data_IF_762237451400
#
_entry.id   IF_762237451400
#
_cell.length_a   1.000
_cell.length_b   1.000
_cell.length_c   1.000
_cell.angle_alpha   90.00
_cell.angle_beta   90.00
_cell.angle_gamma   90.00
#
_symmetry.space_group_name_H-M   'P 1'
#
loop_
_entity.id
_entity.type
_entity.pdbx_description
1 polymer ?
#
# COMPACT_ATOMS: atom_id res chain seq x y z
N UNK A 1 16.20 -4.06 -2.93
CA UNK A 1 14.97 -3.44 -2.30
C UNK A 1 15.27 -4.12 -0.80
N UNK A 2 14.38 -3.40 0.16
CA UNK A 2 14.24 -3.04 1.35
C UNK A 2 12.82 -3.11 1.67
N UNK A 3 12.38 -4.54 3.15
CA UNK A 3 10.84 -4.53 3.73
C UNK A 3 11.06 -3.43 4.53
N UNK A 4 10.65 -2.84 4.68
CA UNK A 4 10.63 -1.62 6.31
C UNK A 4 8.92 -2.02 6.79
N UNK A 5 9.37 -2.39 7.86
CA UNK A 5 7.91 -3.00 9.17
C UNK A 5 7.29 -1.76 9.84
N UNK A 6 6.52 -1.18 10.06
CA UNK A 6 6.34 0.01 10.77
C UNK A 6 4.95 -0.45 11.68
N UNK A 7 5.08 -0.42 13.10
CA UNK A 7 4.14 -1.23 13.29
C UNK A 7 2.84 -0.10 14.01
N UNK A 8 1.71 -0.40 13.88
CA UNK A 8 0.39 -0.02 14.15
C UNK A 8 -0.68 -0.55 14.64
N UNK A 9 -1.48 0.00 15.46
CA UNK A 9 -2.70 0.02 16.36
C UNK A 9 -2.33 -1.16 17.30
N UNK A 10 -2.93 -2.33 17.69
CA UNK A 10 -2.45 -2.83 18.42
C UNK A 10 -1.74 -4.58 17.59
N UNK A 11 -1.83 -4.87 16.65
CA UNK A 11 -1.26 -6.07 16.21
C UNK A 11 -1.42 -5.54 14.96
N UNK A 12 -1.56 -4.59 14.20
CA UNK A 12 -1.46 -4.54 12.43
C UNK A 12 0.57 -4.06 12.24
N UNK A 13 0.51 -4.12 11.05
CA UNK A 13 1.79 -3.73 10.50
C UNK A 13 1.17 -2.86 9.26
N UNK A 14 1.98 -2.15 9.09
CA UNK A 14 2.26 -1.10 7.72
C UNK A 14 3.31 -1.74 7.18
N UNK A 15 3.36 -1.97 6.09
CA UNK A 15 5.05 -2.46 4.79
C UNK A 15 5.35 -1.09 4.00
N UNK A 16 6.21 -1.01 4.27
CA UNK A 16 6.50 0.30 3.13
C UNK A 16 8.02 -1.58 2.51
N UNK A 17 8.07 -0.97 0.92
CA UNK A 17 8.99 -1.75 0.09
C UNK A 17 9.71 -0.68 -0.71
N UNK A 18 10.71 -0.51 -0.30
CA UNK A 18 11.51 0.14 -0.94
C UNK A 18 12.79 -0.13 -1.99
N UNK A 19 12.82 0.32 -2.63
CA UNK A 19 14.01 0.32 -4.05
C UNK A 19 15.27 1.13 -3.69
N UNK A 20 16.23 1.03 -4.54
CA UNK A 20 17.66 1.87 -3.97
C UNK A 20 17.50 3.62 -4.78
N UNK A 21 16.74 3.44 -5.42
CA UNK A 21 16.26 5.30 -5.95
C UNK A 21 15.37 5.73 -4.55
N UNK A 22 15.63 5.50 -3.51
CA UNK A 22 14.70 5.66 -2.40
C UNK A 22 13.05 5.89 -2.61
N UNK A 23 12.81 5.30 -3.33
CA UNK A 23 10.98 5.24 -4.37
C UNK A 23 10.55 4.04 -3.11
N UNK A 24 9.75 4.23 -2.77
CA UNK A 24 8.76 3.29 -1.66
C UNK A 24 7.14 2.98 -2.50
N UNK A 25 6.64 2.27 -1.92
CA UNK A 25 5.44 1.44 -2.20
C UNK A 25 4.87 1.16 -1.15
N UNK A 26 3.68 1.79 -0.44
CA UNK A 26 2.84 1.79 1.08
C UNK A 26 1.84 0.41 1.07
N UNK A 27 1.85 -0.63 2.04
CA UNK A 27 0.68 -1.46 1.49
C UNK A 27 0.17 -1.30 3.19
N UNK A 28 -1.21 -1.71 2.88
CA UNK A 28 -2.17 -0.98 4.36
C UNK A 28 -2.20 -0.33 5.08
N UNK A 29 -1.94 0.93 4.72
CA UNK A 29 -1.51 2.35 5.45
C UNK A 29 -2.81 2.16 6.90
N UNK A 30 -2.72 1.41 7.28
CA UNK A 30 -3.81 2.20 8.92
C UNK A 30 -4.25 2.97 9.48
N UNK A 31 -3.06 3.79 9.52
CA UNK A 31 -2.46 5.39 9.80
C UNK A 31 -1.97 6.29 8.87
N UNK A 32 -2.11 7.05 8.70
CA UNK A 32 -1.50 8.13 7.84
C UNK A 32 0.16 8.27 8.97
N UNK A 33 0.01 8.95 9.85
CA UNK A 33 0.99 9.79 10.52
C UNK A 33 2.52 8.73 10.97
N UNK A 34 2.67 7.41 11.14
CA UNK A 34 3.63 6.78 11.32
C UNK A 34 4.55 6.29 9.46
N UNK A 35 3.73 6.43 8.67
CA UNK A 35 3.95 6.08 7.80
C UNK A 35 4.51 7.50 6.97
N UNK A 36 4.02 8.87 6.96
CA UNK A 36 4.24 9.87 6.58
C UNK A 36 6.21 10.24 8.08
N UNK A 37 5.53 10.02 8.95
CA UNK A 37 7.16 9.75 9.63
C UNK A 37 8.53 9.51 9.25
N UNK A 38 8.27 7.81 9.22
CA UNK A 38 9.04 6.84 8.61
C UNK A 38 9.68 7.08 7.49
N UNK A 39 8.60 7.61 5.99
CA UNK A 39 9.43 8.18 4.71
C UNK A 39 10.14 9.17 4.99
N UNK A 40 10.17 10.55 5.52
CA UNK A 40 10.31 11.58 6.19
C UNK A 40 11.70 11.48 7.04
N UNK A 41 11.77 9.95 8.15
CA UNK A 41 13.23 9.69 8.43
C UNK A 41 14.39 9.22 7.69
N UNK A 42 13.61 8.42 6.81
CA UNK A 42 14.42 7.34 6.28
C UNK A 42 14.82 8.30 4.51
N UNK A 43 13.93 9.59 3.83
CA UNK A 43 14.16 10.08 2.73
C UNK A 43 13.49 9.23 1.52
N UNK A 44 12.45 8.67 1.69
CA UNK A 44 11.57 7.90 0.93
C UNK A 44 10.88 8.81 -0.20
N UNK A 45 10.56 8.41 -1.14
CA UNK A 45 9.40 8.70 -2.10
C UNK A 45 8.43 7.86 -2.50
N UNK A 46 6.85 8.10 -2.22
CA UNK A 46 6.18 7.28 -2.19
C UNK A 46 5.67 7.30 -3.32
N UNK A 47 5.27 6.18 -3.76
CA UNK A 47 5.44 6.01 -5.45
C UNK A 47 3.51 5.31 -5.42
N UNK A 48 3.40 4.63 -4.90
CA UNK A 48 1.67 4.15 -4.70
C UNK A 48 1.43 3.97 -3.52
N UNK A 49 0.23 3.16 -3.19
CA UNK A 49 -0.62 2.50 -2.09
C UNK A 49 -1.28 1.15 -2.41
N UNK A 50 -0.88 0.41 -1.99
CA UNK A 50 -1.51 -1.23 -2.29
C UNK A 50 -2.55 -0.94 -1.28
N UNK A 51 -4.03 -1.38 -1.33
CA UNK A 51 -4.85 -1.79 -0.17
C UNK A 51 -5.16 -3.35 -0.58
N UNK A 52 -5.40 -4.23 0.08
CA UNK A 52 -5.69 -5.75 0.37
C UNK A 52 -6.96 -5.65 0.23
N UNK A 53 -7.99 -4.85 1.35
CA UNK A 53 -9.47 -5.32 1.93
C UNK A 53 -9.76 -3.50 2.27
N UNK A 54 -11.20 -3.43 2.56
CA UNK A 54 -11.47 -2.87 2.98
C UNK A 54 -11.59 -2.15 4.75
N UNK A 55 -11.05 -3.21 5.29
CA UNK A 55 -11.42 -3.10 6.80
C UNK A 55 -10.10 -1.59 7.32
N UNK A 56 -11.22 -0.87 8.18
CA UNK A 56 -10.44 0.11 8.55
C UNK A 56 -9.48 -0.01 9.37
N UNK A 57 -8.28 -0.86 10.06
CA UNK A 57 -7.28 -1.09 9.99
C UNK A 57 -6.13 -1.03 9.10
N UNK A 58 -7.11 -0.85 7.52
CA UNK A 58 -5.73 -1.30 6.58
C UNK A 58 -6.22 -0.16 5.53
N UNK A 59 -7.34 0.70 5.84
CA UNK A 59 -7.45 1.60 5.13
C UNK A 59 -7.50 2.80 5.88
N UNK A 60 -7.42 3.34 7.12
CA UNK A 60 -7.59 4.33 7.96
C UNK A 60 -6.50 5.49 7.81
N UNK A 61 -5.69 5.35 6.82
CA UNK A 61 -4.19 6.27 6.51
C UNK A 61 -4.34 6.83 5.39
N UNK A 62 -5.22 6.01 4.39
CA UNK A 62 -5.16 6.63 3.24
C UNK A 62 -5.55 7.90 2.78
N UNK A 63 -6.59 8.27 3.27
CA UNK A 63 -7.40 9.61 3.11
C UNK A 63 -5.86 10.96 3.60
N UNK A 64 -5.04 10.39 4.67
CA UNK A 64 -4.14 11.85 5.00
C UNK A 64 -3.52 11.50 4.02
N UNK A 65 -2.67 10.23 3.75
CA UNK A 65 -1.89 9.60 2.54
C UNK A 65 -1.74 10.68 1.61
N UNK A 66 -3.25 9.98 0.63
CA UNK A 66 -3.73 11.38 -0.80
C UNK A 66 -3.47 13.06 -0.29
N UNK A 67 -3.89 13.58 1.02
CA UNK A 67 -3.68 14.46 1.38
C UNK A 67 -2.19 14.92 0.70
N UNK A 68 -1.55 14.43 1.53
CA UNK A 68 -0.25 14.79 1.45
C UNK A 68 0.87 14.36 0.25
N UNK A 69 0.52 13.06 -0.53
CA UNK A 69 0.78 13.21 -1.53
C UNK A 69 -0.42 12.97 -2.65
N UNK A 70 -0.98 14.46 -3.05
CA UNK A 70 -2.23 14.34 -4.17
C UNK A 70 -1.76 13.38 -5.81
N UNK A 71 -1.19 13.39 -5.62
CA UNK A 71 -0.37 12.53 -6.75
C UNK A 71 -0.22 11.04 -7.06
N UNK A 72 -0.29 10.53 -6.09
CA UNK A 72 -0.18 9.01 -5.37
C UNK A 72 -1.36 8.18 -5.89
N UNK A 73 -0.74 7.10 -6.87
CA UNK A 73 -1.81 6.07 -7.24
C UNK A 73 -2.34 5.26 -5.74
N UNK A 74 -3.29 5.15 -5.76
CA UNK A 74 -3.79 3.79 -4.85
C UNK A 74 -4.84 2.82 -5.80
N UNK A 75 -4.00 1.17 -5.72
CA UNK A 75 -4.53 0.36 -6.25
C UNK A 75 -5.45 -0.58 -4.78
N UNK A 76 -6.40 -0.83 -5.74
CA UNK A 76 -6.79 -1.64 -4.78
C UNK A 76 -8.16 -2.59 -4.94
N UNK A 77 -9.16 -3.96 -4.35
CA UNK A 77 -10.14 -4.29 -5.02
C UNK A 77 -11.15 -3.43 -5.13
N UNK A 78 -12.20 -3.55 -5.73
CA UNK A 78 -12.78 -2.73 -5.90
C UNK A 78 -13.97 -2.71 -4.74
N UNK A 79 -14.05 -3.10 -3.36
CA UNK A 79 -14.47 -3.15 -2.40
C UNK A 79 -13.90 -1.78 -1.97
N UNK A 80 -12.42 -1.29 -1.58
CA UNK A 80 -11.61 -0.28 -1.79
C UNK A 80 -12.18 1.12 -2.39
N UNK A 81 -12.70 1.22 -3.48
CA UNK A 81 -13.32 2.51 -4.12
C UNK A 81 -13.60 3.07 -3.35
N UNK A 82 -14.53 3.22 -2.00
CA UNK A 82 -14.98 4.20 -1.46
C UNK A 82 -13.97 4.63 -0.24
N UNK A 83 -12.95 4.01 -0.34
CA UNK A 83 -12.00 4.14 0.69
C UNK A 83 -10.57 4.92 -0.04
N UNK A 84 -10.93 5.28 -0.86
CA UNK A 84 -9.80 6.01 -1.66
C UNK A 84 -9.04 5.50 -3.04
N UNK A 85 -9.18 4.00 -2.98
CA UNK A 85 -8.57 3.42 -4.16
C UNK A 85 -9.04 4.06 -5.62
N UNK A 86 -8.27 4.82 -6.71
CA UNK A 86 -8.30 4.65 -7.80
C UNK A 86 -7.68 4.33 -8.72
N UNK A 87 -7.33 3.32 -8.61
CA UNK A 87 -7.18 1.65 -9.35
C UNK A 87 -7.37 1.07 -9.26
N UNK A 88 -8.46 0.42 -9.25
CA UNK A 88 -9.23 -0.86 -9.42
C UNK A 88 -8.67 -2.09 -9.75
N UNK A 89 -7.74 -2.84 -9.38
CA UNK A 89 -6.92 -4.17 -9.69
C UNK A 89 -8.43 -5.46 -9.69
N UNK A 90 -8.66 -6.26 -10.88
CA UNK A 90 -8.73 -7.56 -10.67
C UNK A 90 -7.86 -8.62 -10.94
N UNK A 91 -8.76 -9.88 -10.31
CA UNK A 91 -7.95 -11.11 -10.03
C UNK A 91 -6.95 -11.37 -11.25
N UNK A 92 -6.02 -11.53 -11.23
CA UNK A 92 -4.50 -11.98 -12.01
C UNK A 92 -4.30 -10.79 -12.62
N UNK A 93 -4.42 -10.28 -12.41
CA UNK A 93 -3.94 -8.61 -12.91
C UNK A 93 -2.25 -7.86 -12.56
N UNK A 94 -1.48 -7.48 -13.46
CA UNK A 94 0.08 -6.94 -13.02
C UNK A 94 -0.10 -5.89 -12.84
N UNK A 95 0.52 -5.13 -11.87
CA UNK A 95 0.63 -3.71 -11.38
C UNK A 95 2.18 -3.48 -11.51
N UNK A 96 2.52 -2.64 -12.36
CA UNK A 96 3.86 -2.08 -12.35
C UNK A 96 3.49 -0.83 -11.89
N UNK A 97 4.51 -0.34 -11.20
CA UNK A 97 4.92 0.77 -10.35
C UNK A 97 6.03 0.98 -10.66
N UNK A 98 7.23 1.87 -11.74
CA UNK A 98 8.25 2.35 -11.22
C UNK A 98 9.20 0.68 -11.66
N UNK A 99 9.74 0.58 -10.84
CA UNK A 99 11.02 -0.79 -10.71
C UNK A 99 9.98 -1.67 -9.94
N UNK A 100 9.25 -1.83 -9.16
CA UNK A 100 8.38 -2.90 -8.58
C UNK A 100 6.96 -3.74 -9.73
N UNK A 101 7.06 -4.43 -8.85
CA UNK A 101 6.33 -5.46 -9.77
C UNK A 101 5.23 -6.14 -9.11
N UNK A 102 4.05 -6.50 -8.77
CA UNK A 102 2.83 -7.01 -8.19
C UNK A 102 1.95 -7.49 -9.20
N UNK A 103 1.61 -9.45 -8.76
CA UNK A 103 0.86 -9.95 -9.22
C UNK A 103 -0.66 -10.01 -8.05
N UNK A 104 -1.46 -9.27 -8.62
CA UNK A 104 -2.74 -9.80 -7.67
C UNK A 104 -3.34 -11.32 -8.01
N UNK A 105 -3.31 -12.13 -6.99
CA UNK A 105 -4.15 -13.34 -6.81
C UNK A 105 -5.38 -13.50 -5.63
N UNK A 106 -6.28 -14.31 -6.38
CA UNK A 106 -7.36 -14.16 -5.63
C UNK A 106 -7.44 -15.49 -4.27
N UNK A 107 -6.52 -15.71 -3.29
CA UNK A 107 -6.25 -16.91 -2.76
C UNK A 107 -8.16 -17.55 -2.84
N UNK A 108 -8.49 -18.95 -2.37
CA UNK A 108 -9.77 -19.29 -2.28
C UNK A 108 -10.17 -18.92 -0.91
N UNK A 109 -9.55 -17.99 0.24
CA UNK A 109 -9.74 -17.46 1.54
C UNK A 109 -10.49 -15.93 1.32
N UNK A 110 -11.56 -15.29 1.79
CA UNK A 110 -12.10 -14.08 1.24
C UNK A 110 -10.81 -12.66 1.43
N UNK A 111 -9.76 -13.15 2.21
CA UNK A 111 -8.44 -12.20 1.63
C UNK A 111 -7.46 -12.47 0.75
N UNK A 112 -6.65 -11.01 0.20
CA UNK A 112 -5.69 -11.04 -0.39
C UNK A 112 -5.08 -11.29 0.45
N UNK A 113 -3.86 -12.00 1.01
CA UNK A 113 -3.17 -12.84 2.02
C UNK A 113 -1.58 -12.68 1.48
N UNK A 114 -1.38 -12.78 -0.17
CA UNK A 114 0.18 -11.98 -0.56
C UNK A 114 -0.40 -11.52 -1.99
N UNK A 115 0.37 -10.19 -1.23
CA UNK A 115 1.18 -9.53 -2.97
C UNK A 115 2.68 -10.52 -2.92
N UNK A 116 2.69 -11.19 -3.87
CA UNK A 116 3.69 -12.38 -4.33
C UNK A 116 4.72 -11.48 -4.97
N UNK A 117 5.93 -10.86 -4.48
CA UNK A 117 6.91 -10.12 -5.57
C UNK A 117 7.78 -11.38 -6.09
N UNK A 118 7.44 -11.54 -7.20
CA UNK A 118 8.11 -11.84 -8.00
C UNK A 118 9.74 -11.31 -8.17
#
# INVERSE_FOLDING_TARGET
MELIRIPALSDNYIWLLSNENSECVIVDPSQAKPVIDTISQRSLTPVAILLTHHHEDHVGGVAGLVSKYPNIEVFGPQETQTKGANKIIHDQEHIIVDSFFFFSHRNTRPYIRSCRLL
#
